data_IF_499288829478
#
_entry.id   IF_499288829478
#
_cell.length_a   1.000
_cell.length_b   1.000
_cell.length_c   1.000
_cell.angle_alpha   90.00
_cell.angle_beta   90.00
_cell.angle_gamma   90.00
#
_symmetry.space_group_name_H-M   'P 1'
#
loop_
_entity.id
_entity.type
_entity.pdbx_description
1 polymer ?
#
# COMPACT_ATOMS: atom_id res chain seq x y z
N UNK A 1 -43.90 1.42 3.62
CA UNK A 1 -43.79 1.39 2.12
C UNK A 1 -42.85 2.06 1.69
N UNK A 2 -41.31 1.88 1.71
CA UNK A 2 -40.00 2.70 1.38
C UNK A 2 -40.20 2.70 0.62
N UNK A 3 -40.47 4.23 -0.48
CA UNK A 3 -39.98 4.28 -1.67
C UNK A 3 -38.11 4.11 -2.12
N UNK A 4 -38.07 2.95 -2.38
CA UNK A 4 -36.78 2.71 -2.74
C UNK A 4 -36.51 4.31 -4.06
N UNK A 5 -35.25 4.66 -3.01
CA UNK A 5 -34.62 6.27 -3.82
C UNK A 5 -34.47 5.80 -4.93
N UNK A 6 -34.20 6.46 -6.23
CA UNK A 6 -34.21 6.38 -7.78
C UNK A 6 -32.15 6.21 -7.68
N UNK A 7 -31.91 5.19 -8.34
CA UNK A 7 -30.57 4.98 -8.60
C UNK A 7 -29.93 5.96 -9.27
N UNK A 8 -30.22 7.35 -9.61
CA UNK A 8 -29.49 8.10 -9.49
C UNK A 8 -28.69 8.88 -8.49
N UNK A 9 -29.21 9.34 -7.81
CA UNK A 9 -29.80 9.40 -6.31
C UNK A 9 -28.41 9.08 -5.51
N UNK A 10 -28.25 7.63 -5.46
CA UNK A 10 -27.56 6.90 -4.90
C UNK A 10 -26.32 6.84 -5.24
N UNK A 11 -25.77 7.09 -6.73
CA UNK A 11 -25.03 6.82 -7.80
C UNK A 11 -24.15 8.17 -7.38
N UNK A 12 -24.88 9.02 -7.28
CA UNK A 12 -24.19 10.96 -7.03
C UNK A 12 -24.09 10.71 -5.54
N UNK A 13 -24.56 10.33 -4.83
CA UNK A 13 -24.17 10.13 -3.26
C UNK A 13 -22.88 9.34 -3.08
N UNK A 14 -22.91 8.38 -3.74
CA UNK A 14 -21.35 7.52 -3.89
C UNK A 14 -19.92 8.05 -4.64
N UNK A 15 -20.26 8.82 -5.54
CA UNK A 15 -19.15 9.82 -5.94
C UNK A 15 -19.07 10.68 -4.97
N UNK A 16 -20.24 11.62 -4.45
CA UNK A 16 -19.51 12.99 -3.84
C UNK A 16 -18.66 12.16 -2.69
N UNK A 17 -18.91 11.06 -1.75
CA UNK A 17 -18.51 10.34 -0.83
C UNK A 17 -17.18 9.73 -1.64
N UNK A 18 -16.91 9.45 -2.41
CA UNK A 18 -15.47 9.26 -3.28
C UNK A 18 -14.92 10.72 -3.41
N UNK A 19 -15.13 11.75 -3.44
CA UNK A 19 -14.40 12.54 -3.63
C UNK A 19 -13.93 13.54 -1.92
N UNK A 20 -15.14 13.26 -1.37
CA UNK A 20 -14.36 13.43 0.12
C UNK A 20 -13.26 12.37 0.44
N UNK A 21 -13.22 11.34 0.12
CA UNK A 21 -12.03 10.07 0.20
C UNK A 21 -10.59 10.76 -0.76
N UNK A 22 -10.71 10.85 -1.16
CA UNK A 22 -9.79 11.78 -2.10
C UNK A 22 -9.13 12.75 -2.07
N UNK A 23 -10.07 14.12 -1.75
CA UNK A 23 -9.05 15.17 -1.48
C UNK A 23 -8.85 14.79 0.02
N UNK A 24 -9.25 14.24 0.99
CA UNK A 24 -8.10 14.17 2.25
C UNK A 24 -6.95 13.32 1.66
N UNK A 25 -7.15 12.81 1.10
CA UNK A 25 -5.37 11.47 0.68
C UNK A 25 -4.63 12.45 0.03
N UNK A 26 -5.32 13.30 -0.79
CA UNK A 26 -4.14 14.20 -1.56
C UNK A 26 -3.56 15.37 -0.90
N UNK A 27 -3.65 15.16 0.16
CA UNK A 27 -4.07 16.69 0.95
C UNK A 27 -2.59 16.46 2.45
N UNK A 28 -2.26 15.78 2.08
CA UNK A 28 -1.49 14.92 3.57
C UNK A 28 -1.91 15.34 4.66
N UNK A 29 -3.32 15.39 4.87
CA UNK A 29 -4.01 15.82 6.29
C UNK A 29 -3.49 15.34 7.75
N UNK A 30 -3.35 16.29 8.60
CA UNK A 30 -3.11 16.10 9.70
C UNK A 30 -4.04 15.20 10.85
N UNK A 31 -4.83 15.06 10.18
CA UNK A 31 -5.80 14.06 10.99
C UNK A 31 -5.15 12.58 11.09
N UNK A 32 -5.41 11.77 11.78
CA UNK A 32 -4.94 10.58 11.63
C UNK A 32 -6.35 9.52 11.02
N UNK A 33 -5.74 8.82 10.13
CA UNK A 33 -6.49 7.70 9.46
C UNK A 33 -7.85 6.98 10.31
N UNK A 34 -7.44 6.49 11.79
CA UNK A 34 -8.50 6.14 12.79
C UNK A 34 -9.48 7.65 13.23
N UNK A 35 -8.98 8.52 13.08
CA UNK A 35 -10.40 9.61 13.66
C UNK A 35 -11.09 9.91 12.22
N UNK A 36 -10.77 9.74 11.24
CA UNK A 36 -11.20 10.24 9.82
C UNK A 36 -11.89 8.99 9.90
N UNK A 37 -12.05 7.97 9.94
CA UNK A 37 -12.63 6.49 9.98
C UNK A 37 -14.23 6.44 11.07
N UNK A 38 -13.17 6.90 12.47
CA UNK A 38 -14.74 7.18 13.26
C UNK A 38 -15.54 8.07 13.05
N UNK A 39 -15.03 9.03 11.98
CA UNK A 39 -16.35 10.13 11.54
C UNK A 39 -17.68 9.56 10.39
N UNK A 40 -16.74 8.50 9.78
CA UNK A 40 -17.38 7.49 8.68
C UNK A 40 -18.18 6.66 9.57
N UNK A 41 -17.84 6.27 10.60
CA UNK A 41 -18.72 4.98 10.95
C UNK A 41 -19.99 5.65 12.18
N UNK A 42 -19.64 6.62 12.62
CA UNK A 42 -20.45 7.60 13.10
C UNK A 42 -21.84 7.97 12.17
N UNK A 43 -20.97 8.80 11.17
CA UNK A 43 -22.36 9.75 10.30
C UNK A 43 -22.36 8.62 8.88
N UNK A 44 -21.71 7.91 8.47
CA UNK A 44 -21.80 7.03 7.36
C UNK A 44 -21.48 8.07 5.94
N UNK A 45 -20.87 8.91 6.46
CA UNK A 45 -20.26 10.26 5.27
C UNK A 45 -19.46 10.90 6.19
N UNK A 46 -18.34 11.36 4.98
CA UNK A 46 -17.31 12.32 5.54
C UNK A 46 -17.77 13.74 5.52
N UNK A 47 -19.05 13.97 4.82
CA UNK A 47 -19.29 15.28 4.54
C UNK A 47 -19.83 16.13 6.02
N UNK A 48 -19.80 15.75 7.42
CA UNK A 48 -19.58 16.39 8.65
C UNK A 48 -18.12 17.06 8.45
N UNK A 49 -17.22 16.84 7.96
CA UNK A 49 -15.76 17.41 7.99
C UNK A 49 -15.50 18.58 7.03
N UNK A 50 -16.58 18.90 6.55
CA UNK A 50 -16.75 19.52 5.46
C UNK A 50 -17.86 21.11 6.11
N UNK A 51 -18.83 20.53 6.77
CA UNK A 51 -19.81 21.34 7.15
C UNK A 51 -19.88 21.74 8.51
N UNK A 52 -19.37 20.42 9.12
CA UNK A 52 -19.09 21.08 10.89
C UNK A 52 -17.68 20.41 11.04
N UNK A 53 -17.10 21.01 10.46
CA UNK A 53 -15.55 19.99 11.26
C UNK A 53 -14.80 20.35 12.16
N UNK A 54 -14.65 21.36 13.51
CA UNK A 54 -14.38 21.75 14.39
C UNK A 54 -15.53 21.39 15.21
N UNK A 55 -16.50 20.87 15.19
CA UNK A 55 -17.28 20.36 16.22
C UNK A 55 -17.33 18.50 16.06
N UNK A 56 -17.19 17.73 14.87
CA UNK A 56 -16.56 16.78 14.98
C UNK A 56 -14.87 16.38 15.62
N UNK A 57 -14.09 17.64 14.73
CA UNK A 57 -12.34 17.02 15.65
C UNK A 57 -12.77 17.34 16.90
N UNK A 58 -13.10 18.38 17.46
CA UNK A 58 -13.21 18.47 18.75
C UNK A 58 -13.73 17.23 19.92
N UNK A 59 -14.55 16.66 19.78
CA UNK A 59 -15.20 15.29 20.22
C UNK A 59 -13.88 14.18 20.21
N UNK A 60 -13.01 14.31 18.99
CA UNK A 60 -12.43 13.16 18.07
C UNK A 60 -10.73 13.39 19.11
N UNK A 61 -11.40 14.81 20.05
CA UNK A 61 -9.68 14.77 20.48
C UNK A 61 -8.64 15.79 20.14
N UNK A 62 -8.82 16.07 18.57
CA UNK A 62 -8.19 16.90 17.70
C UNK A 62 -7.98 18.10 18.36
N UNK A 63 -6.43 18.80 18.66
CA UNK A 63 -6.49 19.92 19.37
C UNK A 63 -6.96 21.19 18.31
N UNK A 64 -6.92 22.48 19.12
CA UNK A 64 -7.56 23.86 17.87
C UNK A 64 -6.71 23.99 17.07
N UNK A 65 -5.36 24.01 17.05
CA UNK A 65 -4.49 24.27 15.92
C UNK A 65 -4.46 23.64 14.97
N UNK A 66 -4.34 22.02 15.44
CA UNK A 66 -5.06 21.37 14.07
C UNK A 66 -5.66 21.52 13.29
N UNK A 67 -7.29 21.82 14.06
CA UNK A 67 -8.30 21.57 13.69
C UNK A 67 -8.45 22.92 12.81
N UNK A 68 -8.00 24.26 13.46
CA UNK A 68 -7.62 25.49 12.65
C UNK A 68 -7.57 25.34 10.97
N UNK A 69 -6.02 24.27 11.34
CA UNK A 69 -4.88 24.24 9.77
C UNK A 69 -5.71 23.34 8.87
N UNK A 70 -6.68 22.20 9.22
CA UNK A 70 -7.30 21.19 8.94
C UNK A 70 -8.54 22.27 7.92
N UNK A 71 -9.52 23.11 9.01
CA UNK A 71 -10.38 24.16 8.35
C UNK A 71 -10.08 24.81 6.81
N UNK A 72 -9.21 25.65 7.56
CA UNK A 72 -7.89 26.43 6.18
C UNK A 72 -7.74 25.77 4.90
N UNK A 73 -7.49 24.39 5.39
CA UNK A 73 -7.20 23.68 3.95
C UNK A 73 -8.60 22.94 3.32
N UNK A 74 -9.35 22.66 3.80
CA UNK A 74 -10.72 21.93 3.14
C UNK A 74 -11.73 23.35 2.48
N UNK A 75 -11.43 24.72 3.04
CA UNK A 75 -11.80 25.74 2.27
C UNK A 75 -11.09 25.94 1.11
N UNK A 76 -10.08 25.45 0.75
CA UNK A 76 -9.54 25.64 -0.40
C UNK A 76 -9.37 24.43 -1.65
N UNK A 77 -10.24 23.47 -1.20
CA UNK A 77 -10.41 22.41 -1.82
C UNK A 77 -11.83 22.50 -2.83
N UNK A 78 -11.53 22.62 -4.07
CA UNK A 78 -12.84 22.11 -4.88
C UNK A 78 -13.03 20.64 -5.37
N UNK A 79 -14.20 20.72 -4.43
CA UNK A 79 -14.52 18.90 -4.59
C UNK A 79 -15.23 18.52 -5.61
N UNK A 80 -15.50 19.56 -6.35
CA UNK A 80 -15.69 19.31 -8.13
C UNK A 80 -14.62 18.86 -9.26
N UNK A 81 -13.52 18.90 -8.60
CA UNK A 81 -12.50 18.46 -9.27
C UNK A 81 -12.04 17.06 -8.61
N UNK A 82 -12.49 16.75 -7.83
CA UNK A 82 -12.16 15.38 -7.79
C UNK A 82 -13.56 14.52 -8.35
N UNK A 83 -14.71 15.17 -8.09
CA UNK A 83 -15.91 14.66 -8.76
C UNK A 83 -15.68 14.18 -10.38
N UNK A 84 -14.66 15.13 -10.90
CA UNK A 84 -13.77 15.56 -12.29
C UNK A 84 -12.90 14.30 -12.34
N UNK A 85 -12.27 13.84 -11.55
CA UNK A 85 -11.18 12.89 -11.41
C UNK A 85 -11.89 11.59 -11.31
N UNK A 86 -13.04 11.69 -10.17
CA UNK A 86 -13.63 10.09 -10.27
C UNK A 86 -13.83 9.92 -11.54
N UNK A 87 -14.52 10.80 -12.22
CA UNK A 87 -15.22 10.18 -13.84
C UNK A 87 -14.00 10.17 -14.72
N UNK A 88 -12.70 10.71 -14.80
CA UNK A 88 -11.71 10.25 -15.44
C UNK A 88 -11.43 8.99 -14.92
N UNK A 89 -11.49 8.02 -13.72
CA UNK A 89 -10.85 7.22 -13.31
C UNK A 89 -11.79 5.98 -14.06
N UNK A 90 -13.14 6.38 -13.79
CA UNK A 90 -14.11 4.94 -14.77
C UNK A 90 -13.92 5.12 -15.82
N UNK A 91 -13.66 6.15 -17.04
CA UNK A 91 -13.16 5.88 -18.39
C UNK A 91 -11.63 5.41 -18.34
N UNK A 92 -11.11 5.00 -17.60
CA UNK A 92 -9.98 4.33 -17.87
C UNK A 92 -10.14 2.95 -17.01
N UNK A 93 -10.93 2.94 -16.45
CA UNK A 93 -11.65 1.54 -15.74
C UNK A 93 -10.32 1.38 -14.36
N UNK A 94 -10.00 2.85 -13.94
CA UNK A 94 -9.55 2.65 -12.64
C UNK A 94 -10.85 2.10 -11.38
N UNK A 95 -10.43 1.54 -10.57
CA UNK A 95 -11.68 1.28 -9.71
C UNK A 95 -11.07 1.96 -7.89
N UNK A 96 -11.72 2.62 -7.10
CA UNK A 96 -11.66 2.76 -5.73
C UNK A 96 -11.81 1.90 -4.85
N UNK A 97 -10.70 2.25 -3.82
CA UNK A 97 -11.52 1.31 -2.52
C UNK A 97 -10.59 1.82 -1.26
N UNK A 98 -11.95 2.01 -0.73
CA UNK A 98 -11.54 3.33 0.72
C UNK A 98 -11.06 2.26 1.84
N UNK A 99 -10.51 2.90 2.96
CA UNK A 99 -9.76 2.34 4.30
C UNK A 99 -11.14 1.70 4.81
N UNK A 100 -12.71 1.78 4.76
CA UNK A 100 -13.65 1.04 5.45
C UNK A 100 -14.11 0.05 4.55
N UNK A 101 -14.10 0.13 3.28
CA UNK A 101 -14.46 -0.65 2.24
C UNK A 101 -14.07 -2.33 2.66
N UNK A 102 -14.44 -3.36 2.64
CA UNK A 102 -14.75 -4.57 2.68
C UNK A 102 -13.51 -5.54 2.05
N UNK A 103 -13.14 -4.86 0.66
CA UNK A 103 -12.09 -5.42 -0.04
C UNK A 103 -10.93 -4.52 0.32
N UNK A 104 -10.52 -3.91 1.34
CA UNK A 104 -9.08 -3.25 1.22
C UNK A 104 -8.38 -4.37 2.33
N UNK A 105 -6.73 -3.92 1.69
CA UNK A 105 -5.86 -4.73 2.30
C UNK A 105 -6.32 -4.77 4.13
N UNK A 106 -6.52 -5.44 5.09
CA UNK A 106 -6.49 -6.24 6.72
C UNK A 106 -5.42 -5.80 6.77
N UNK A 107 -3.94 -6.31 6.31
CA UNK A 107 -2.72 -6.02 6.97
C UNK A 107 -2.49 -4.32 6.53
N UNK A 108 -2.64 -4.17 5.35
CA UNK A 108 -2.56 -2.11 5.37
C UNK A 108 -3.41 -1.63 6.21
N UNK A 109 -4.01 -2.01 7.24
CA UNK A 109 -4.67 -1.36 7.80
C UNK A 109 -4.09 -0.88 9.36
N UNK A 110 -2.88 -1.91 9.24
CA UNK A 110 -2.36 -2.03 10.88
C UNK A 110 -0.97 -1.02 10.59
N UNK A 111 -0.45 -0.75 9.49
CA UNK A 111 0.74 0.25 9.41
C UNK A 111 0.52 1.80 9.72
N UNK A 112 1.27 2.65 9.81
CA UNK A 112 1.03 3.90 11.12
C UNK A 112 0.38 4.85 10.12
N UNK A 113 0.67 4.62 8.77
CA UNK A 113 -0.28 5.96 7.79
C UNK A 113 -1.00 5.14 6.72
N UNK A 114 -2.13 4.34 6.64
CA UNK A 114 -2.90 3.62 5.93
C UNK A 114 -3.36 4.47 4.84
N UNK A 115 -3.19 3.92 3.26
CA UNK A 115 -3.94 4.80 2.51
C UNK A 115 -5.52 5.13 2.78
N UNK A 116 -5.96 6.42 2.78
CA UNK A 116 -7.22 6.56 2.88
C UNK A 116 -8.17 5.68 1.81
N UNK A 117 -7.33 5.79 -0.04
CA UNK A 117 -7.90 5.63 -0.73
C UNK A 117 -6.91 4.80 -1.53
N UNK A 118 -7.14 3.28 -2.07
CA UNK A 118 -6.46 2.52 -2.90
C UNK A 118 -7.12 2.56 -4.84
N UNK A 119 -6.25 3.08 -5.51
CA UNK A 119 -6.68 2.97 -6.74
C UNK A 119 -6.48 1.85 -7.19
N UNK A 120 -7.05 1.05 -8.15
CA UNK A 120 -5.93 0.08 -8.61
C UNK A 120 -6.94 -0.56 -9.99
N UNK A 121 -6.24 -0.74 -10.85
CA UNK A 121 -6.99 -1.88 -12.36
C UNK A 121 -6.36 -3.03 -11.96
N UNK A 122 -7.60 -4.49 -12.71
CA UNK A 122 -7.20 -5.33 -12.84
C UNK A 122 -8.11 -6.50 -11.87
N UNK A 123 -7.64 -7.36 -11.60
CA UNK A 123 -8.68 -8.50 -10.27
C UNK A 123 -8.46 -8.21 -9.18
N UNK A 124 -8.48 -8.10 -7.91
CA UNK A 124 -8.19 -7.71 -6.64
C UNK A 124 -8.81 -9.22 -6.23
N UNK A 125 -7.88 -10.02 -6.25
CA UNK A 125 -7.99 -11.32 -5.09
C UNK A 125 -7.40 -10.91 -3.74
N UNK A 126 -7.74 -11.70 -2.79
CA UNK A 126 -7.39 -12.01 -1.67
C UNK A 126 -6.37 -11.35 -1.13
N UNK A 127 -6.05 -10.29 -0.17
CA UNK A 127 -4.70 -10.33 -0.15
C UNK A 127 -3.66 -10.56 0.75
N UNK A 128 -4.42 -12.01 1.60
CA UNK A 128 -3.85 -12.95 2.73
C UNK A 128 -2.88 -13.37 2.36
N UNK A 129 -2.11 -13.86 1.49
CA UNK A 129 -1.40 -14.52 0.83
C UNK A 129 -0.39 -13.72 -0.51
N UNK A 130 0.08 -12.20 0.20
CA UNK A 130 0.85 -11.39 -0.60
C UNK A 130 2.43 -11.82 -0.04
N UNK A 131 3.14 -12.07 -1.24
CA UNK A 131 4.87 -11.60 -0.56
C UNK A 131 5.72 -10.71 -1.60
N UNK A 132 6.29 -9.34 -0.92
CA UNK A 132 7.25 -8.69 -1.14
C UNK A 132 8.18 -8.87 -1.81
N UNK A 133 8.31 -8.53 -2.78
CA UNK A 133 9.75 -8.68 -3.11
C UNK A 133 10.81 -7.04 -3.75
N UNK A 134 11.68 -7.05 -3.75
CA UNK A 134 12.42 -6.08 -3.86
C UNK A 134 14.06 -6.05 -3.72
N UNK A 135 14.69 -4.98 -4.97
CA UNK A 135 15.87 -5.17 -4.97
C UNK A 135 16.48 -3.92 -5.73
N UNK A 136 17.47 -3.78 -6.16
CA UNK A 136 18.17 -2.73 -7.23
C UNK A 136 17.98 -2.93 -8.46
N UNK A 137 17.69 -1.89 -9.02
CA UNK A 137 17.33 -1.68 -10.54
C UNK A 137 18.16 -2.40 -11.52
N UNK A 138 19.46 -2.66 -11.16
CA UNK A 138 20.75 -3.08 -11.75
C UNK A 138 21.13 -4.78 -10.81
N UNK A 139 20.50 -5.54 -10.83
CA UNK A 139 21.07 -6.63 -10.41
C UNK A 139 21.72 -7.38 -11.04
N UNK A 140 22.79 -8.18 -10.75
CA UNK A 140 24.20 -9.17 -11.03
C UNK A 140 22.94 -10.03 -11.64
N UNK A 141 23.60 -11.52 -12.90
CA UNK A 141 22.87 -12.21 -13.02
C UNK A 141 22.40 -13.34 -12.35
N UNK A 142 22.99 -13.32 -11.13
CA UNK A 142 22.25 -13.90 -10.18
C UNK A 142 21.49 -13.59 -9.76
N UNK A 143 21.44 -12.33 -9.24
CA UNK A 143 20.39 -11.70 -8.94
C UNK A 143 18.65 -11.51 -9.59
N UNK A 144 19.14 -11.71 -10.93
CA UNK A 144 17.99 -11.53 -12.12
C UNK A 144 17.65 -13.00 -12.17
N UNK A 145 18.26 -14.07 -12.05
CA UNK A 145 18.20 -15.23 -11.97
C UNK A 145 17.08 -15.81 -10.65
N UNK A 146 17.90 -15.32 -9.44
CA UNK A 146 17.17 -15.49 -8.51
C UNK A 146 16.09 -15.02 -7.74
N UNK A 147 15.63 -13.51 -8.22
CA UNK A 147 14.53 -13.28 -8.18
C UNK A 147 13.23 -13.96 -9.19
N UNK A 148 13.29 -14.22 -10.25
CA UNK A 148 12.75 -14.60 -11.51
C UNK A 148 12.40 -16.18 -10.89
N UNK A 149 13.43 -17.01 -10.12
CA UNK A 149 13.36 -18.64 -9.47
C UNK A 149 12.07 -18.32 -8.17
N UNK A 150 12.83 -17.21 -7.40
CA UNK A 150 11.93 -17.36 -5.98
C UNK A 150 10.67 -17.02 -6.47
N UNK A 151 10.17 -15.32 -7.24
CA UNK A 151 8.79 -15.21 -7.47
C UNK A 151 8.05 -16.68 -7.72
N UNK A 152 8.59 -17.51 -9.14
CA UNK A 152 8.17 -18.48 -9.92
C UNK A 152 7.55 -19.35 -8.57
N UNK A 153 8.47 -19.92 -8.19
CA UNK A 153 8.56 -20.45 -6.96
C UNK A 153 7.12 -20.35 -5.23
N UNK A 154 7.46 -19.45 -5.60
CA UNK A 154 6.10 -18.64 -4.45
C UNK A 154 4.95 -18.63 -4.69
N UNK A 155 5.19 -18.10 -6.48
CA UNK A 155 3.79 -17.87 -7.24
C UNK A 155 3.08 -19.72 -7.06
N UNK A 156 3.59 -20.39 -7.79
CA UNK A 156 3.77 -21.10 -7.86
C UNK A 156 2.87 -22.49 -6.85
N UNK A 157 2.97 -21.78 -5.76
CA UNK A 157 2.55 -22.62 -4.34
C UNK A 157 1.04 -21.60 -4.15
N UNK A 158 0.54 -20.48 -4.79
CA UNK A 158 -0.56 -19.42 -4.37
C UNK A 158 0.05 -18.39 -3.78
N UNK A 159 0.86 -18.09 -3.75
CA UNK A 159 1.48 -16.88 -3.19
C UNK A 159 1.61 -15.56 -4.33
N UNK A 160 0.21 -14.22 -4.18
CA UNK A 160 1.06 -13.31 -4.95
C UNK A 160 1.66 -12.73 -4.61
N UNK A 161 3.01 -12.33 -5.91
CA UNK A 161 4.13 -11.55 -5.62
C UNK A 161 3.91 -10.15 -5.87
N UNK A 162 3.97 -8.94 -4.58
CA UNK A 162 4.38 -7.76 -4.31
C UNK A 162 5.37 -7.55 -5.16
N UNK A 163 5.04 -6.55 -5.70
CA UNK A 163 6.45 -5.77 -6.03
C UNK A 163 6.57 -3.83 -6.74
N UNK A 164 7.33 -3.51 -7.40
CA UNK A 164 6.92 -2.04 -7.22
C UNK A 164 7.12 -1.16 -9.07
N UNK A 165 7.00 -2.53 -9.93
CA UNK A 165 7.27 -2.55 -11.41
C UNK A 165 8.37 -1.52 -11.63
N UNK A 166 9.29 -1.23 -10.93
CA UNK A 166 10.83 -0.72 -11.21
C UNK A 166 11.58 -1.57 -12.45
N UNK A 167 12.58 -1.01 -12.79
CA UNK A 167 13.90 -1.52 -13.40
C UNK A 167 14.30 -3.05 -12.40
N UNK A 168 14.77 -3.96 -13.08
CA UNK A 168 15.63 -4.78 -12.24
C UNK A 168 14.71 -5.59 -11.56
N UNK A 169 15.20 -5.97 -10.11
CA UNK A 169 14.69 -7.17 -9.09
C UNK A 169 13.04 -7.30 -9.41
N UNK A 170 12.51 -5.72 -9.35
CA UNK A 170 11.01 -5.60 -9.42
C UNK A 170 10.24 -6.57 -10.59
N UNK A 171 10.95 -6.01 -11.87
CA UNK A 171 10.90 -7.04 -13.05
C UNK A 171 10.77 -8.17 -13.32
N UNK A 172 11.95 -9.08 -12.36
CA UNK A 172 12.06 -10.22 -12.60
C UNK A 172 11.27 -10.98 -11.64
N UNK A 173 10.93 -10.45 -10.77
CA UNK A 173 10.07 -10.90 -9.80
C UNK A 173 8.47 -11.11 -10.51
N UNK A 174 8.27 -9.95 -10.78
CA UNK A 174 6.75 -9.62 -11.76
C UNK A 174 6.68 -10.42 -12.77
N UNK A 175 8.07 -10.75 -13.71
CA UNK A 175 8.06 -12.19 -14.70
C UNK A 175 7.65 -13.60 -13.90
N UNK A 176 8.55 -13.57 -13.16
CA UNK A 176 8.60 -14.80 -12.51
C UNK A 176 7.37 -15.67 -11.68
N UNK A 177 6.55 -14.46 -11.69
CA UNK A 177 5.61 -14.79 -11.04
C UNK A 177 4.65 -15.22 -11.85
N UNK A 178 4.51 -14.23 -13.29
CA UNK A 178 3.51 -14.84 -14.34
C UNK A 178 3.79 -15.73 -14.75
N UNK A 179 5.40 -16.55 -14.95
CA UNK A 179 5.22 -17.78 -15.69
C UNK A 179 4.79 -18.90 -14.74
N UNK A 180 4.65 -18.43 -13.66
CA UNK A 180 3.98 -19.81 -12.77
C UNK A 180 2.65 -20.23 -13.19
N UNK A 181 1.99 -21.28 -13.27
CA UNK A 181 0.61 -21.87 -13.81
C UNK A 181 -0.44 -21.18 -12.78
N UNK A 182 -1.10 -20.42 -13.27
CA UNK A 182 -2.00 -19.31 -11.99
C UNK A 182 -1.80 -18.54 -11.17
N UNK A 183 0.15 -18.28 -11.66
CA UNK A 183 1.38 -17.00 -10.79
C UNK A 183 -0.04 -15.43 -10.98
N UNK A 184 0.25 -15.53 -10.17
CA UNK A 184 -0.76 -13.81 -9.80
C UNK A 184 0.81 -12.69 -9.43
N UNK A 185 0.68 -11.42 -9.53
CA UNK A 185 0.93 -10.59 -9.04
C UNK A 185 0.29 -9.36 -8.77
N UNK A 186 1.01 -7.95 -8.26
CA UNK A 186 0.56 -7.14 -7.68
C UNK A 186 1.53 -6.01 -8.14
N UNK A 187 1.24 -4.84 -8.93
CA UNK A 187 2.54 -3.69 -9.02
C UNK A 187 2.01 -2.66 -8.49
N UNK A 188 2.51 -2.40 -7.12
CA UNK A 188 2.24 -1.12 -5.91
C UNK A 188 2.83 -0.04 -6.78
N UNK A 189 2.30 1.05 -7.56
CA UNK A 189 3.42 2.08 -8.35
C UNK A 189 3.21 3.27 -7.71
N UNK A 190 3.91 4.49 -7.55
CA UNK A 190 3.98 5.91 -7.01
C UNK A 190 3.06 6.67 -7.62
N UNK A 191 2.41 6.16 -8.85
CA UNK A 191 0.91 7.03 -9.30
C UNK A 191 0.45 6.02 -10.49
N UNK A 192 -0.62 6.17 -10.63
CA UNK A 192 -1.38 4.92 -11.60
C UNK A 192 -0.69 5.71 -13.29
N UNK A 193 -0.70 6.59 -13.70
CA UNK A 193 -0.67 7.54 -14.92
C UNK A 193 0.54 8.62 -15.38
N UNK A 194 1.09 8.49 -15.84
CA UNK A 194 1.37 7.41 -17.17
C UNK A 194 2.62 6.34 -16.50
N UNK A 195 2.44 4.87 -16.65
CA UNK A 195 3.00 4.14 -16.42
C UNK A 195 4.48 4.28 -16.14
N UNK A 196 5.06 3.83 -15.47
CA UNK A 196 6.45 4.10 -15.19
C UNK A 196 7.79 3.00 -14.59
N UNK A 197 8.57 2.74 -15.29
CA UNK A 197 9.58 2.79 -16.32
C UNK A 197 8.17 2.48 -17.69
N UNK A 198 8.23 3.30 -18.92
CA UNK A 198 7.53 3.41 -19.99
C UNK A 198 7.53 1.79 -20.87
N UNK A 199 8.89 1.51 -20.94
CA UNK A 199 9.01 -0.26 -21.28
C UNK A 199 8.41 -1.05 -20.28
N UNK A 200 8.24 -0.92 -19.33
CA UNK A 200 7.14 -1.66 -18.52
C UNK A 200 5.46 -1.65 -18.50
N UNK A 201 5.00 -1.04 -19.63
CA UNK A 201 3.98 -0.57 -20.23
C UNK A 201 3.19 -2.53 -20.03
N UNK A 202 3.60 -3.29 -21.23
CA UNK A 202 3.33 -4.87 -21.92
C UNK A 202 3.41 -5.30 -20.54
N UNK A 203 4.25 -5.21 -19.48
CA UNK A 203 4.14 -5.82 -18.30
C UNK A 203 3.36 -5.52 -17.44
N UNK A 204 2.90 -4.83 -17.12
CA UNK A 204 2.23 -4.02 -16.43
C UNK A 204 0.39 -4.75 -16.83
N UNK A 205 0.25 -5.06 -18.21
CA UNK A 205 -0.99 -5.68 -18.99
C UNK A 205 -1.14 -6.90 -17.92
N UNK A 206 -0.03 -7.43 -18.39
CA UNK A 206 -0.05 -8.49 -18.15
C UNK A 206 -0.10 -8.99 -16.68
N UNK A 207 0.33 -7.62 -15.81
CA UNK A 207 -0.42 -7.90 -14.18
C UNK A 207 -1.81 -8.04 -14.29
N UNK A 208 -1.87 -6.69 -14.84
CA UNK A 208 -3.57 -6.50 -15.12
C UNK A 208 -4.54 -7.61 -14.99
N UNK A 209 -4.01 -8.00 -16.29
CA UNK A 209 -4.80 -9.64 -16.28
C UNK A 209 -5.20 -10.54 -15.53
N UNK A 210 -4.28 -11.05 -14.36
CA UNK A 210 -3.78 -11.81 -13.92
C UNK A 210 -3.76 -11.16 -12.22
N UNK A 211 -4.08 -10.28 -11.78
CA UNK A 211 -3.32 -10.07 -10.57
C UNK A 211 -3.92 -7.81 -10.45
N UNK A 212 -3.18 -7.18 -9.95
CA UNK A 212 -3.37 -6.08 -9.95
C UNK A 212 -2.73 -4.50 -10.20
N UNK A 213 -2.67 -3.80 -10.34
CA UNK A 213 -1.73 -2.27 -10.55
C UNK A 213 -2.25 -1.59 -9.21
N UNK A 214 -1.92 -1.45 -8.43
CA UNK A 214 -1.88 -0.23 -7.34
C UNK A 214 -1.61 0.80 -7.10
N UNK A 215 -2.46 2.03 -6.77
CA UNK A 215 -1.83 3.34 -6.02
C UNK A 215 -2.49 3.88 -5.46
N UNK A 216 -2.18 5.38 -4.31
CA UNK A 216 -2.40 5.71 -4.00
C UNK A 216 -2.86 7.23 -4.48
N UNK A 217 -2.14 7.34 -5.77
CA UNK A 217 -1.91 8.36 -6.70
C UNK A 217 -2.36 8.30 -8.09
N UNK A 218 -3.08 9.13 -8.32
CA UNK A 218 -3.81 9.11 -10.06
C UNK A 218 -2.68 9.11 -11.35
N UNK A 219 -2.38 10.79 -10.92
CA UNK A 219 -1.45 11.23 -12.01
C UNK A 219 0.00 11.21 -11.15
N UNK A 220 0.82 11.31 -12.37
CA UNK A 220 2.39 11.47 -11.77
C UNK A 220 2.27 12.81 -11.80
N UNK A 221 3.14 13.23 -10.33
CA UNK A 221 2.99 14.98 -9.63
C UNK A 221 4.46 15.53 -11.08
N UNK A 222 3.60 16.53 -11.52
CA UNK A 222 4.69 17.46 -12.61
C UNK A 222 5.79 18.04 -11.87
N UNK A 223 6.17 17.92 -10.66
CA UNK A 223 7.32 18.27 -10.23
C UNK A 223 8.59 17.82 -9.12
N UNK A 224 9.34 18.68 -8.63
CA UNK A 224 10.14 17.85 -8.31
C UNK A 224 9.91 16.79 -6.97
N UNK A 225 8.67 16.44 -6.26
CA UNK A 225 8.45 15.50 -5.56
C UNK A 225 7.89 13.81 -6.04
N UNK A 226 8.58 13.84 -7.56
CA UNK A 226 8.30 12.59 -8.01
C UNK A 226 9.40 11.43 -6.89
N UNK A 227 10.37 11.38 -6.43
CA UNK A 227 11.66 10.26 -5.85
C UNK A 227 10.70 10.54 -4.72
N UNK A 228 10.08 10.94 -4.10
CA UNK A 228 9.62 11.04 -2.74
C UNK A 228 8.90 10.13 -3.00
N UNK A 229 7.75 10.02 -3.68
CA UNK A 229 6.45 9.20 -3.99
C UNK A 229 6.96 7.83 -4.37
N UNK A 230 8.33 7.70 -4.88
CA UNK A 230 8.63 6.69 -4.56
C UNK A 230 8.71 5.49 -3.34
N UNK A 231 9.34 6.15 -2.60
CA UNK A 231 9.69 5.90 -1.19
C UNK A 231 8.18 5.84 -0.46
N UNK A 232 7.40 6.77 -0.38
CA UNK A 232 6.29 7.31 0.14
C UNK A 232 5.38 5.31 -0.05
N UNK A 233 5.40 4.73 -1.47
CA UNK A 233 4.71 4.25 -1.89
C UNK A 233 5.28 2.98 -1.29
N UNK A 234 6.75 2.42 -1.08
CA UNK A 234 7.15 1.37 -0.37
C UNK A 234 6.55 0.94 0.68
N UNK A 235 5.85 1.98 1.78
CA UNK A 235 4.89 1.56 2.76
C UNK A 235 3.71 0.70 2.45
N UNK A 236 3.35 0.77 1.53
CA UNK A 236 1.88 -0.12 0.59
C UNK A 236 2.79 -1.31 0.10
N UNK A 237 3.34 -1.65 -0.47
CA UNK A 237 4.12 -2.96 -0.67
C UNK A 237 4.44 -3.90 0.27
N UNK A 238 5.09 -3.09 1.35
CA UNK A 238 5.19 -4.55 2.39
C UNK A 238 3.75 -4.12 3.51
N UNK A 239 2.97 -3.60 3.36
CA UNK A 239 1.95 -2.76 4.37
C UNK A 239 1.00 -4.23 4.05
N UNK A 240 0.86 -4.60 2.61
CA UNK A 240 0.13 -5.69 1.89
C UNK A 240 0.83 -7.15 1.85
N UNK A 241 1.71 -6.87 2.59
CA UNK A 241 2.54 -8.54 2.50
C UNK A 241 2.70 -9.15 3.97
N UNK A 242 3.13 -10.48 3.82
CA UNK A 242 3.25 -11.00 5.29
C UNK A 242 4.58 -10.85 5.74
N UNK A 243 4.99 -11.24 4.45
CA UNK A 243 6.85 -10.93 4.24
C UNK A 243 7.27 -10.10 3.26
N UNK A 244 8.50 -9.71 3.35
CA UNK A 244 9.41 -9.19 2.35
C UNK A 244 10.85 -10.16 1.91
N UNK A 245 11.20 -10.08 0.80
CA UNK A 245 12.03 -10.68 0.23
C UNK A 245 12.93 -9.51 -0.38
N UNK A 246 14.12 -9.13 -0.01
CA UNK A 246 15.34 -8.51 -0.64
C UNK A 246 16.40 -9.38 -1.12
N UNK A 247 16.38 -9.09 -2.42
CA UNK A 247 16.76 -10.10 -3.35
C UNK A 247 18.27 -9.20 -3.52
N UNK A 248 18.74 -8.14 -4.11
CA UNK A 248 20.15 -7.35 -3.95
C UNK A 248 19.71 -6.19 -3.72
N UNK A 249 20.98 -5.60 -3.09
CA UNK A 249 21.09 -4.09 -3.31
C UNK A 249 22.41 -3.71 -3.14
N UNK A 250 22.71 -2.42 -3.09
CA UNK A 250 23.82 -1.56 -2.15
C UNK A 250 23.77 -1.22 -0.81
N UNK A 251 24.61 -0.54 -0.27
CA UNK A 251 24.40 -0.45 1.24
C UNK A 251 23.67 0.70 1.25
N UNK A 252 23.08 1.34 0.86
CA UNK A 252 22.32 2.63 0.81
C UNK A 252 21.41 2.75 -0.47
N UNK A 253 21.50 1.68 -0.86
CA UNK A 253 20.61 1.56 -1.84
C UNK A 253 18.47 1.82 -1.46
N UNK A 254 17.74 2.13 -2.21
CA UNK A 254 16.20 2.22 -2.44
C UNK A 254 15.72 1.10 -1.49
N UNK A 255 16.44 -0.62 -1.75
CA UNK A 255 15.92 -1.29 -1.23
C UNK A 255 16.20 -1.12 0.22
N UNK A 256 16.96 -1.10 0.83
CA UNK A 256 17.41 -0.31 2.40
C UNK A 256 16.40 0.45 3.45
N UNK A 257 15.90 1.29 2.18
CA UNK A 257 14.25 2.12 2.59
C UNK A 257 13.16 0.84 2.53
N UNK A 258 13.37 0.00 1.62
CA UNK A 258 12.04 -0.77 1.92
C UNK A 258 12.36 -1.85 2.83
N UNK A 259 13.70 -1.98 3.40
CA UNK A 259 13.70 -3.34 4.25
C UNK A 259 13.37 -2.59 5.57
N UNK A 260 13.80 -1.26 5.87
CA UNK A 260 13.65 -0.54 7.14
C UNK A 260 11.90 -0.38 7.66
N UNK A 261 10.92 0.39 6.48
CA UNK A 261 9.86 0.03 6.30
C UNK A 261 8.94 -1.16 7.05
N UNK A 262 9.56 -2.45 6.28
CA UNK A 262 9.16 -3.67 6.83
C UNK A 262 9.42 -3.97 7.84
N UNK A 263 10.57 -3.58 8.29
CA UNK A 263 10.92 -3.95 9.49
C UNK A 263 9.55 -3.01 10.79
N UNK A 264 9.69 -1.85 10.68
CA UNK A 264 8.93 -0.77 11.55
C UNK A 264 7.30 -1.31 11.35
N UNK A 265 7.20 -2.11 10.65
CA UNK A 265 5.87 -2.38 10.45
C UNK A 265 5.85 -3.80 10.58
N UNK A 266 6.75 -4.37 11.40
CA UNK A 266 7.16 -5.82 12.33
C UNK A 266 6.76 -6.77 10.96
N UNK A 267 7.18 -6.28 10.49
CA UNK A 267 6.79 -7.75 8.91
C UNK A 267 8.46 -8.25 8.68
N UNK A 268 8.38 -9.94 8.75
CA UNK A 268 9.13 -10.60 8.74
C UNK A 268 10.31 -10.26 6.98
N UNK A 269 11.57 -10.48 7.37
CA UNK A 269 12.31 -9.78 6.50
C UNK A 269 13.74 -10.75 6.09
N UNK A 270 13.59 -11.34 4.89
CA UNK A 270 14.36 -12.59 4.04
C UNK A 270 14.94 -11.59 3.35
N UNK A 271 16.71 -11.70 3.64
CA UNK A 271 17.49 -11.55 2.26
C UNK A 271 18.23 -12.54 1.38
N UNK A 272 18.22 -12.44 0.96
CA UNK A 272 19.12 -13.41 -0.24
C UNK A 272 20.09 -13.69 -0.17
N UNK A 273 20.96 -14.41 -0.18
CA UNK A 273 22.63 -14.71 -0.11
C UNK A 273 23.03 -14.43 -0.81
N UNK A 274 24.65 -13.28 -1.59
CA UNK A 274 24.60 -13.17 -3.13
C UNK A 274 25.85 -13.95 -3.03
N UNK A 275 25.98 -13.93 -4.21
CA UNK A 275 27.16 -14.89 -5.33
C UNK A 275 27.75 -13.98 -5.71
N UNK A 276 29.19 -13.86 -5.58
CA UNK A 276 30.36 -13.88 -6.25
C UNK A 276 30.39 -11.56 -6.52
N UNK A 277 29.74 -11.24 -5.83
CA UNK A 277 29.36 -9.21 -5.98
C UNK A 277 29.56 -9.01 -4.90
N UNK A 278 30.85 -8.06 -4.74
CA UNK A 278 30.85 -7.43 -3.19
C UNK A 278 30.31 -6.38 -2.97
N UNK A 279 29.44 -5.85 -3.90
CA UNK A 279 28.68 -4.79 -3.15
C UNK A 279 27.62 -5.30 -3.02
N UNK A 280 26.80 -6.57 -3.39
CA UNK A 280 25.59 -6.96 -3.31
C UNK A 280 25.79 -7.74 -2.01
N UNK A 281 26.85 -8.33 -1.97
CA UNK A 281 27.88 -8.07 0.17
C UNK A 281 27.34 -7.51 0.90
N UNK A 282 27.75 -6.18 0.68
CA UNK A 282 27.82 -4.97 1.66
C UNK A 282 26.35 -4.99 2.08
N UNK A 283 25.38 -4.77 0.54
CA UNK A 283 24.12 -4.18 0.84
C UNK A 283 23.42 -5.64 1.34
N UNK A 284 24.02 -6.96 1.33
CA UNK A 284 23.39 -8.17 2.17
C UNK A 284 23.96 -8.30 4.14
N UNK A 285 24.97 -7.64 3.86
CA UNK A 285 25.35 -7.34 5.47
C UNK A 285 24.41 -6.39 5.97
N UNK A 286 24.28 -5.09 5.38
CA UNK A 286 23.13 -4.04 6.01
C UNK A 286 21.78 -5.11 6.74
N UNK A 287 21.12 -5.75 5.23
CA UNK A 287 20.16 -6.25 5.46
C UNK A 287 20.22 -7.25 6.93
N UNK A 288 21.10 -7.91 6.86
CA UNK A 288 21.71 -9.33 8.17
C UNK A 288 21.58 -7.76 9.50
N UNK A 289 22.50 -7.19 9.58
CA UNK A 289 22.39 -5.89 10.43
C UNK A 289 21.41 -5.54 10.84
N UNK A 290 19.99 -5.20 10.32
CA UNK A 290 18.83 -4.52 10.49
C UNK A 290 17.56 -5.53 11.03
N UNK A 291 18.29 -7.12 10.52
CA UNK A 291 17.35 -8.08 11.38
C UNK A 291 16.67 -8.60 10.05
N UNK A 292 17.16 -8.94 9.14
CA UNK A 292 16.64 -9.43 8.13
C UNK A 292 16.96 -11.39 8.43
N UNK A 293 16.70 -12.33 8.11
CA UNK A 293 17.26 -13.22 7.83
C UNK A 293 17.43 -13.74 6.73
N UNK A 294 18.60 -14.22 6.65
CA UNK A 294 19.33 -14.98 5.20
C UNK A 294 18.48 -16.10 4.81
N UNK A 295 18.75 -16.09 3.44
CA UNK A 295 18.01 -17.43 2.46
C UNK A 295 18.60 -17.56 1.41
N UNK A 296 18.20 -19.04 1.19
CA UNK A 296 19.06 -19.31 -0.19
C UNK A 296 18.11 -19.51 -1.29
N UNK A 297 16.68 -19.64 -1.08
CA UNK A 297 16.17 -20.25 -1.70
C UNK A 297 14.49 -19.82 -1.77
N UNK A 298 13.65 -20.12 -2.39
CA UNK A 298 12.35 -19.65 -1.59
C UNK A 298 11.53 -20.83 -0.68
N UNK A 299 12.53 -21.89 -0.57
CA UNK A 299 12.09 -23.32 0.40
C UNK A 299 11.88 -22.42 1.99
N UNK A 300 12.98 -21.81 2.49
CA UNK A 300 13.27 -21.07 3.66
C UNK A 300 12.12 -20.12 4.09
N UNK A 301 12.02 -19.29 2.86
CA UNK A 301 10.47 -18.55 2.77
C UNK A 301 9.19 -19.05 3.01
N UNK A 302 9.01 -20.22 2.36
CA UNK A 302 7.85 -21.42 2.58
C UNK A 302 7.61 -21.92 4.00
N UNK A 303 9.04 -22.50 4.23
CA UNK A 303 8.79 -23.18 5.36
C UNK A 303 8.76 -21.93 6.52
N UNK A 304 9.23 -20.61 6.67
CA UNK A 304 8.05 -19.97 7.68
C UNK A 304 6.99 -19.72 7.79
N UNK A 305 6.56 -19.58 6.35
CA UNK A 305 4.82 -19.06 6.26
C UNK A 305 4.10 -20.58 6.30
N UNK A 306 4.73 -21.56 6.21
CA UNK A 306 3.92 -22.94 7.16
C UNK A 306 3.90 -23.03 8.58
N UNK A 307 4.36 -22.60 9.19
CA UNK A 307 4.36 -22.44 10.65
C UNK A 307 3.70 -21.18 10.72
N UNK A 308 3.70 -20.23 9.98
CA UNK A 308 2.74 -18.96 10.54
C UNK A 308 1.51 -19.54 10.77
N UNK A 309 0.63 -19.60 11.88
CA UNK A 309 -0.63 -20.18 11.63
C UNK A 309 -1.86 -19.07 11.87
N UNK A 310 -2.90 -18.92 10.81
CA UNK A 310 -3.74 -17.93 10.38
C UNK A 310 -4.31 -17.05 11.28
N UNK A 311 -4.10 -18.08 12.57
CA UNK A 311 -4.59 -17.13 13.86
C UNK A 311 -4.12 -15.86 14.30
N UNK A 312 -2.70 -16.15 13.87
CA UNK A 312 -1.73 -14.82 14.48
C UNK A 312 -1.91 -13.25 14.21
N UNK A 313 -2.55 -13.45 12.45
CA UNK A 313 -2.59 -12.19 11.82
C UNK A 313 -4.19 -11.63 12.63
N UNK A 314 -5.20 -12.42 12.96
CA UNK A 314 -5.87 -12.16 14.16
C UNK A 314 -5.68 -11.65 14.98
N UNK A 315 -5.04 -11.73 15.92
CA UNK A 315 -4.31 -11.24 16.99
C UNK A 315 -3.86 -10.30 17.07
N UNK A 316 -2.82 -10.07 15.77
CA UNK A 316 -2.57 -8.31 15.50
C UNK A 316 -3.64 -7.31 14.99
N UNK A 317 -4.55 -7.87 14.42
CA UNK A 317 -4.98 -7.07 14.36
C UNK A 317 -6.24 -6.68 15.53
N UNK A 318 -6.33 -7.38 16.52
CA UNK A 318 -7.36 -7.11 17.69
C UNK A 318 -6.36 -6.09 18.33
N UNK A 319 -5.11 -6.26 18.59
CA UNK A 319 -4.02 -5.54 19.42
C UNK A 319 -4.22 -3.87 18.64
N UNK A 320 -4.37 -3.85 17.45
CA UNK A 320 -4.30 -2.94 16.70
C UNK A 320 -5.46 -1.92 17.01
N UNK A 321 -6.94 -2.88 16.73
CA UNK A 321 -7.84 -1.84 16.84
C UNK A 321 -8.04 -1.62 18.86
N UNK A 322 -7.45 -1.99 19.40
CA UNK A 322 -7.62 -2.20 20.45
C UNK A 322 -6.93 -0.67 20.74
N UNK A 323 -5.71 -0.55 20.52
CA UNK A 323 -4.90 0.29 20.52
C UNK A 323 -5.22 1.53 20.31
N UNK A 324 -5.93 1.47 19.35
CA UNK A 324 -6.82 2.63 17.99
C UNK A 324 -7.72 3.10 19.27
N UNK A 325 -8.26 2.69 19.77
CA UNK A 325 -9.40 3.08 20.81
C UNK A 325 -9.28 3.70 22.19
N UNK A 326 -8.27 3.25 22.48
CA UNK A 326 -7.03 3.46 23.91
C UNK A 326 -6.43 4.89 23.49
N UNK A 327 -6.11 5.87 22.34
CA UNK A 327 -5.87 6.82 22.42
C UNK A 327 -6.67 7.74 22.01
N UNK A 328 -7.95 8.23 22.96
CA UNK A 328 -8.77 8.49 23.35
C UNK A 328 -8.77 8.68 24.50
N UNK A 329 -7.42 8.35 25.45
CA UNK A 329 -7.73 8.22 27.07
C UNK A 329 -5.76 9.28 27.07
N UNK A 330 -4.99 9.09 26.37
CA UNK A 330 -3.57 9.42 26.14
C UNK A 330 -3.66 11.21 26.68
N UNK A 331 -4.54 11.93 26.40
CA UNK A 331 -4.87 13.29 26.50
C UNK A 331 -5.00 13.83 27.84
N UNK A 332 -5.30 12.65 29.01
CA UNK A 332 -5.34 13.01 30.16
C UNK A 332 -4.03 13.28 31.49
N UNK A 333 -3.02 12.82 30.89
CA UNK A 333 -2.61 12.87 31.49
C UNK A 333 -1.27 13.60 31.18
N UNK A 334 -1.10 14.91 31.16
CA UNK A 334 -0.05 16.23 31.10
C UNK A 334 -0.98 16.75 31.37
N UNK A 335 -1.31 17.50 32.33
CA UNK A 335 -1.84 18.99 33.18
C UNK A 335 -0.58 19.44 33.68
#
# INVERSE_FOLDING_TARGET
>A
MDQAEPLDSVQNRLVEENAYWLALQDRNWLIPAPKIVSVFNECGSLLPLWRTPYSFLSKLGVDDQTTRRFIGNIERVRLQDYVAELKTLESKQVKVIRLVDKGYPEMLKTIENPPLVLLYKGVLSDFTNCIAMAGTRNPSLYGRIMARRIAKSLAGKGYTIVSGLARGVDEWAHSGALEAPKGRSIAVLAWMEPIYPEEHVDLAKDIERRGAILSETFKSPLNKSAPARFVQRNRITSGISRCVVAVESDEEGGTVHQVRIALAQKRKVFALQPEGNERAKRGFETFINMGATAIKSAKEVLDFLSRESPNTENSRLDSYYQHSLDWGEIGKDRS
#
